data_IF_381646799230
#
_entry.id   IF_381646799230
#
_cell.length_a   1.000
_cell.length_b   1.000
_cell.length_c   1.000
_cell.angle_alpha   90.00
_cell.angle_beta   90.00
_cell.angle_gamma   90.00
#
_symmetry.space_group_name_H-M   'P 1'
#
loop_
_entity.id
_entity.type
_entity.pdbx_description
1 polymer ?
#
# COMPACT_ATOMS: atom_id res chain seq x y z
N UNK A 1 21.22 38.82 -17.20
CA UNK A 1 20.91 37.32 -17.32
C UNK A 1 19.90 36.70 -16.62
N UNK A 2 19.41 36.23 -17.93
CA UNK A 2 17.64 35.47 -16.99
C UNK A 2 17.73 34.00 -16.77
N UNK A 3 17.61 33.55 -15.94
CA UNK A 3 17.54 32.13 -15.87
C UNK A 3 16.64 31.50 -16.50
N UNK A 4 17.05 30.07 -17.42
CA UNK A 4 16.33 29.37 -18.22
C UNK A 4 15.52 28.44 -17.37
N UNK A 5 13.84 28.87 -17.58
CA UNK A 5 13.85 27.50 -16.83
C UNK A 5 13.68 26.62 -17.57
N UNK A 6 13.82 25.44 -17.13
CA UNK A 6 13.94 24.41 -18.09
C UNK A 6 12.14 23.34 -17.35
N UNK A 7 11.67 23.44 -18.63
CA UNK A 7 10.16 22.97 -18.75
C UNK A 7 10.80 21.35 -18.48
N UNK A 8 9.97 21.32 -17.03
CA UNK A 8 9.70 19.77 -16.77
C UNK A 8 8.15 19.59 -16.89
N UNK A 9 7.57 19.78 -18.19
CA UNK A 9 6.41 19.20 -18.72
C UNK A 9 6.95 18.38 -19.31
N UNK A 10 6.09 16.80 -18.89
CA UNK A 10 5.22 15.56 -19.55
C UNK A 10 6.57 14.26 -20.34
N UNK A 11 6.49 13.91 -19.92
CA UNK A 11 7.00 12.44 -19.62
C UNK A 11 5.88 11.29 -18.78
N UNK A 12 4.90 11.41 -18.85
CA UNK A 12 4.24 10.48 -18.33
C UNK A 12 4.43 9.24 -17.97
N UNK A 13 5.53 8.86 -17.55
CA UNK A 13 5.85 7.35 -17.11
C UNK A 13 4.67 6.59 -16.75
N UNK A 14 4.17 5.69 -17.83
CA UNK A 14 3.67 4.45 -17.21
C UNK A 14 4.24 3.67 -15.94
N UNK A 15 4.87 4.62 -14.78
CA UNK A 15 4.66 3.36 -13.73
C UNK A 15 3.60 2.59 -13.58
N UNK A 16 3.78 1.10 -13.69
CA UNK A 16 3.00 0.48 -13.51
C UNK A 16 3.28 0.08 -11.85
N UNK A 17 3.11 0.69 -10.74
CA UNK A 17 3.38 0.71 -9.59
C UNK A 17 2.66 -0.69 -9.18
N UNK A 18 2.79 -1.69 -9.47
CA UNK A 18 2.39 -2.46 -8.44
C UNK A 18 2.37 -2.54 -7.22
N UNK A 19 1.19 -2.15 -6.95
CA UNK A 19 0.62 -1.55 -4.98
C UNK A 19 -0.28 -3.06 -5.03
N UNK A 20 0.15 -4.75 -4.83
CA UNK A 20 -0.34 -5.34 -4.71
C UNK A 20 -1.20 -4.55 -3.13
N UNK A 21 -2.61 -4.33 -3.21
CA UNK A 21 -3.24 -4.21 -1.97
C UNK A 21 -3.98 -5.03 -1.82
N UNK A 22 -3.33 -6.94 -1.48
CA UNK A 22 -3.99 -7.54 -1.28
C UNK A 22 -4.97 -8.14 0.39
N UNK A 23 -5.99 -8.26 -0.67
CA UNK A 23 -7.53 -7.64 0.28
C UNK A 23 -7.94 -9.23 0.61
N UNK A 24 -8.41 -8.84 2.19
CA UNK A 24 -9.24 -9.54 2.57
C UNK A 24 -10.95 -9.58 2.34
N UNK A 25 -11.46 -10.63 1.54
CA UNK A 25 -12.84 -10.34 0.75
C UNK A 25 -14.10 -11.06 1.87
N UNK A 26 -14.79 -9.90 2.08
CA UNK A 26 -15.88 -11.18 2.50
C UNK A 26 -17.61 -11.01 1.83
N UNK A 27 -17.70 -12.50 1.93
CA UNK A 27 -19.29 -12.56 0.97
C UNK A 27 -20.10 -12.03 1.48
N UNK A 28 -21.04 -11.32 0.39
CA UNK A 28 -22.62 -10.71 1.01
C UNK A 28 -23.30 -11.38 -0.37
N UNK A 29 -23.89 -12.51 -0.21
CA UNK A 29 -25.20 -12.97 -0.65
C UNK A 29 -26.41 -11.92 -0.76
N UNK A 30 -26.33 -11.30 -2.41
CA UNK A 30 -27.77 -11.04 -2.39
C UNK A 30 -28.24 -11.47 -3.51
N UNK A 31 -28.92 -11.95 -3.21
CA UNK A 31 -30.17 -12.55 -5.03
C UNK A 31 -30.85 -11.61 -5.35
N UNK A 32 -30.66 -11.65 -6.47
CA UNK A 32 -31.62 -10.74 -7.67
C UNK A 32 -31.62 -11.48 -9.06
N UNK A 33 -33.18 -12.44 -8.91
CA UNK A 33 -33.44 -13.25 -10.09
C UNK A 33 -33.93 -12.63 -11.59
N UNK A 34 -33.81 -13.34 -12.38
CA UNK A 34 -33.40 -13.29 -14.00
C UNK A 34 -34.05 -12.44 -15.10
N UNK A 35 -34.00 -11.89 -15.63
CA UNK A 35 -34.53 -11.29 -16.47
C UNK A 35 -34.20 -12.18 -17.97
N UNK A 36 -35.01 -12.86 -18.50
CA UNK A 36 -35.57 -13.06 -20.23
C UNK A 36 -34.47 -13.46 -21.22
N UNK A 37 -34.13 -14.96 -21.87
CA UNK A 37 -34.36 -15.16 -23.01
C UNK A 37 -34.79 -13.86 -24.50
N UNK A 38 -33.30 -14.55 -25.24
CA UNK A 38 -33.15 -14.42 -26.64
C UNK A 38 -33.06 -15.24 -27.60
N UNK A 39 -33.29 -15.62 -28.65
CA UNK A 39 -33.28 -17.24 -28.71
C UNK A 39 -31.83 -17.57 -29.43
N UNK A 40 -31.68 -18.88 -29.39
CA UNK A 40 -30.34 -20.00 -30.33
C UNK A 40 -31.65 -19.89 -32.19
N UNK A 41 -29.98 -19.57 -32.75
CA UNK A 41 -30.26 -20.21 -33.99
C UNK A 41 -29.48 -21.32 -34.00
N UNK A 42 -30.10 -22.49 -34.15
CA UNK A 42 -29.52 -23.92 -34.42
C UNK A 42 -29.31 -23.67 -35.89
N UNK A 43 -27.97 -24.17 -36.53
CA UNK A 43 -27.67 -24.41 -37.96
C UNK A 43 -26.81 -25.59 -37.55
N UNK A 44 -27.05 -26.68 -37.90
CA UNK A 44 -26.66 -28.18 -37.89
C UNK A 44 -25.72 -28.54 -38.90
N UNK A 45 -24.87 -28.79 -39.18
CA UNK A 45 -23.64 -30.01 -40.11
C UNK A 45 -22.91 -30.69 -39.08
N UNK A 46 -23.25 -31.58 -38.86
CA UNK A 46 -22.53 -33.24 -38.40
C UNK A 46 -21.56 -33.08 -39.70
N UNK A 47 -20.12 -33.24 -39.11
CA UNK A 47 -18.81 -33.35 -39.52
C UNK A 47 -18.22 -34.43 -38.46
N UNK A 48 -18.43 -35.99 -38.54
CA UNK A 48 -17.88 -36.47 -37.64
C UNK A 48 -16.51 -36.51 -38.04
N UNK A 49 -15.43 -35.87 -36.84
CA UNK A 49 -13.99 -36.38 -37.29
C UNK A 49 -13.38 -37.23 -36.21
N UNK A 50 -12.74 -38.22 -36.44
CA UNK A 50 -11.85 -39.01 -35.36
C UNK A 50 -10.88 -38.32 -35.05
N UNK A 51 -10.98 -37.46 -33.56
CA UNK A 51 -9.50 -37.00 -33.05
C UNK A 51 -8.89 -37.75 -33.13
N UNK A 52 -7.74 -38.22 -33.18
CA UNK A 52 -6.36 -38.30 -32.93
C UNK A 52 -6.10 -37.18 -31.43
N UNK A 53 -5.78 -37.70 -30.61
CA UNK A 53 -5.49 -36.81 -29.07
C UNK A 53 -4.19 -36.12 -29.37
N UNK A 54 -3.88 -35.30 -30.21
CA UNK A 54 -2.61 -34.65 -30.36
C UNK A 54 -3.23 -33.48 -29.36
N UNK A 55 -2.01 -33.97 -28.09
CA UNK A 55 -1.93 -33.08 -27.38
C UNK A 55 -0.80 -31.75 -27.20
N UNK A 56 -1.79 -30.92 -27.81
CA UNK A 56 -1.02 -29.90 -28.29
C UNK A 56 -0.24 -28.96 -26.81
N UNK A 57 1.10 -29.26 -26.97
CA UNK A 57 1.52 -28.39 -25.86
C UNK A 57 1.38 -26.56 -25.61
N UNK A 58 0.25 -26.25 -25.20
CA UNK A 58 -0.35 -25.09 -24.77
C UNK A 58 1.02 -23.90 -24.62
N UNK A 59 1.28 -23.37 -25.60
CA UNK A 59 2.21 -22.38 -25.76
C UNK A 59 2.31 -21.45 -24.10
N UNK A 60 3.46 -21.51 -23.69
CA UNK A 60 3.63 -20.56 -22.03
C UNK A 60 3.17 -19.27 -22.39
N UNK A 61 2.70 -18.67 -23.01
CA UNK A 61 2.14 -17.28 -23.53
C UNK A 61 0.61 -17.67 -23.23
N UNK A 62 0.23 -18.60 -23.95
CA UNK A 62 -1.32 -18.76 -23.60
C UNK A 62 -1.69 -19.06 -22.51
N UNK A 63 -0.58 -19.84 -21.76
CA UNK A 63 -0.84 -20.44 -20.23
C UNK A 63 -0.94 -19.13 -19.15
N UNK A 64 0.32 -18.18 -19.70
CA UNK A 64 0.14 -16.67 -19.02
C UNK A 64 -1.24 -16.43 -18.87
N UNK A 65 -1.32 -15.87 -20.27
CA UNK A 65 -3.00 -15.08 -20.57
C UNK A 65 -3.90 -15.59 -19.67
N UNK A 66 -4.03 -17.36 -19.94
CA UNK A 66 -5.51 -18.13 -19.62
C UNK A 66 -5.13 -17.80 -17.77
N UNK A 67 -4.10 -17.69 -17.39
CA UNK A 67 -3.80 -17.27 -15.45
C UNK A 67 -4.84 -16.12 -15.53
N UNK A 68 -4.37 -14.92 -16.08
CA UNK A 68 -5.12 -14.06 -15.71
C UNK A 68 -6.51 -14.26 -16.22
N UNK A 69 -7.38 -14.08 -17.06
CA UNK A 69 -8.42 -14.45 -17.42
C UNK A 69 -9.39 -15.25 -16.63
N UNK A 70 -8.72 -16.21 -15.51
CA UNK A 70 -9.02 -17.30 -14.54
C UNK A 70 -8.79 -16.21 -13.12
N UNK A 71 -8.38 -15.52 -13.40
CA UNK A 71 -7.94 -15.22 -11.95
C UNK A 71 -9.44 -14.30 -10.80
N UNK A 72 -10.13 -14.25 -12.21
CA UNK A 72 -10.86 -12.94 -12.07
C UNK A 72 -12.43 -14.64 -11.25
N UNK A 73 -12.34 -15.68 -11.65
CA UNK A 73 -13.10 -17.07 -11.29
C UNK A 73 -13.34 -17.17 -10.31
N UNK A 74 -14.11 -17.24 -9.51
CA UNK A 74 -14.31 -17.73 -7.88
C UNK A 74 -14.44 -18.92 -8.02
N UNK A 75 -13.42 -19.46 -7.05
CA UNK A 75 -12.97 -21.16 -6.83
C UNK A 75 -13.91 -21.14 -5.46
N UNK A 76 -14.67 -21.36 -5.16
CA UNK A 76 -15.92 -21.74 -4.35
C UNK A 76 -15.03 -22.62 -3.37
N UNK A 77 -14.19 -23.60 -3.64
CA UNK A 77 -13.87 -24.56 -2.42
C UNK A 77 -12.24 -24.90 -1.95
N UNK A 78 -11.73 -23.70 -2.54
CA UNK A 78 -10.64 -23.84 -1.71
C UNK A 78 -10.27 -23.55 -0.21
N UNK A 79 -9.23 -24.41 0.04
CA UNK A 79 -8.85 -24.28 2.01
C UNK A 79 -8.11 -23.36 1.15
N UNK A 80 -6.73 -23.19 1.35
CA UNK A 80 -6.52 -21.75 0.81
C UNK A 80 -6.16 -21.24 -0.79
N UNK A 81 -6.70 -19.93 -0.91
CA UNK A 81 -6.57 -19.82 -2.37
C UNK A 81 -5.42 -18.85 -2.59
N UNK A 82 -4.38 -19.26 -3.20
CA UNK A 82 -3.19 -19.05 -3.04
C UNK A 82 -2.86 -17.95 -4.57
N UNK A 83 -2.33 -17.00 -4.94
CA UNK A 83 -2.20 -16.00 -6.48
C UNK A 83 -0.75 -15.59 -5.85
N UNK A 84 0.46 -16.21 -6.71
CA UNK A 84 1.25 -15.35 -7.66
C UNK A 84 1.23 -14.06 -9.03
N UNK A 85 1.83 -13.21 -7.94
CA UNK A 85 1.51 -11.75 -8.89
C UNK A 85 2.38 -11.10 -9.32
N UNK A 86 3.33 -10.55 -10.62
CA UNK A 86 4.50 -10.63 -10.28
C UNK A 86 4.89 -10.45 -12.07
N UNK A 87 6.13 -9.63 -11.64
CA UNK A 87 6.91 -9.61 -13.31
C UNK A 87 7.85 -8.23 -13.47
N UNK A 88 8.95 -7.74 -14.87
CA UNK A 88 9.27 -6.48 -14.93
C UNK A 88 8.62 -5.67 -14.60
N UNK A 89 9.42 -4.57 -14.13
CA UNK A 89 8.94 -3.06 -13.87
C UNK A 89 9.48 -1.95 -14.10
N UNK A 90 9.73 -1.16 -14.27
CA UNK A 90 10.57 0.41 -14.40
C UNK A 90 9.96 1.20 -13.57
N UNK A 91 10.87 2.01 -12.91
CA UNK A 91 10.73 3.16 -12.30
C UNK A 91 11.59 4.20 -12.07
N UNK A 92 11.68 5.23 -11.98
CA UNK A 92 12.56 6.16 -11.84
C UNK A 92 13.30 5.73 -10.81
N UNK A 93 13.51 5.40 -9.78
CA UNK A 93 14.07 5.46 -8.38
C UNK A 93 14.78 4.07 -8.67
N UNK A 94 13.98 3.12 -9.18
CA UNK A 94 14.63 1.39 -9.08
C UNK A 94 15.26 1.16 -10.23
N UNK A 95 14.87 1.84 -11.65
CA UNK A 95 15.29 1.56 -13.01
C UNK A 95 14.46 0.44 -13.23
N UNK A 96 14.94 -0.49 -14.07
CA UNK A 96 14.61 -1.54 -14.07
C UNK A 96 14.47 -2.49 -13.18
N UNK A 97 13.83 -3.62 -12.52
CA UNK A 97 13.26 -4.45 -12.01
C UNK A 97 12.69 -5.81 -12.05
N UNK A 98 12.61 -6.60 -11.09
CA UNK A 98 11.93 -7.77 -11.28
C UNK A 98 10.90 -8.01 -9.53
N UNK A 99 9.99 -7.44 -9.80
CA UNK A 99 9.25 -7.43 -8.58
C UNK A 99 7.93 -9.13 -8.57
N UNK A 100 8.04 -9.69 -7.54
CA UNK A 100 6.73 -10.89 -7.57
C UNK A 100 6.05 -10.74 -6.01
N UNK A 101 4.81 -10.73 -6.03
CA UNK A 101 4.23 -11.15 -4.30
C UNK A 101 3.58 -12.45 -4.98
N UNK A 102 3.32 -13.17 -3.52
CA UNK A 102 2.38 -14.39 -3.27
C UNK A 102 2.02 -13.78 -2.15
N UNK A 103 0.80 -14.08 -2.52
CA UNK A 103 -0.53 -14.19 -1.48
C UNK A 103 -1.22 -15.51 -1.41
N UNK A 104 -1.66 -15.29 0.10
CA UNK A 104 -2.78 -16.84 0.30
C UNK A 104 -3.93 -16.00 1.22
N UNK A 105 -4.97 -16.40 0.36
CA UNK A 105 -6.17 -15.94 1.67
C UNK A 105 -6.95 -17.46 2.05
N UNK A 106 -7.10 -17.04 3.06
CA UNK A 106 -7.87 -18.56 4.07
C UNK A 106 -8.87 -18.07 5.05
N UNK A 107 -9.51 -19.05 5.44
CA UNK A 107 -10.50 -19.08 6.69
C UNK A 107 -9.91 -19.93 7.41
N UNK A 108 -10.01 -18.85 8.97
CA UNK A 108 -9.68 -19.92 10.17
C UNK A 108 -10.85 -21.28 10.81
N UNK A 109 -11.98 -20.72 10.43
CA UNK A 109 -13.22 -21.31 10.33
C UNK A 109 -13.95 -21.00 9.64
N UNK A 110 -14.18 -22.40 8.81
CA UNK A 110 -15.14 -22.81 7.55
C UNK A 110 -16.58 -22.68 7.51
N UNK A 111 -16.60 -23.10 9.24
CA UNK A 111 -18.50 -23.43 9.18
C UNK A 111 -19.19 -21.90 9.24
N UNK A 112 -18.21 -21.14 10.04
CA UNK A 112 -18.09 -19.17 9.75
C UNK A 112 -18.20 -18.79 8.13
N UNK A 113 -19.13 -18.53 7.50
CA UNK A 113 -19.06 -18.27 6.00
C UNK A 113 -19.33 -16.72 6.25
N UNK A 114 -19.29 -15.91 7.14
CA UNK A 114 -19.68 -14.39 8.08
C UNK A 114 -18.03 -13.63 7.79
N UNK A 115 -16.88 -15.09 8.54
CA UNK A 115 -15.81 -14.48 9.21
C UNK A 115 -14.90 -14.04 8.08
N UNK A 116 -14.30 -12.77 7.96
CA UNK A 116 -13.71 -12.81 7.06
C UNK A 116 -11.93 -13.16 6.69
N UNK A 117 -11.71 -13.14 5.72
CA UNK A 117 -10.73 -13.96 5.11
C UNK A 117 -9.33 -13.46 5.81
N UNK A 118 -8.23 -14.50 6.95
CA UNK A 118 -7.07 -14.52 6.90
C UNK A 118 -6.14 -14.25 5.49
N UNK A 119 -5.04 -13.50 5.94
CA UNK A 119 -4.44 -12.99 4.95
C UNK A 119 -2.71 -13.63 5.22
N UNK A 120 -2.09 -14.22 3.91
CA UNK A 120 -0.61 -13.81 4.35
C UNK A 120 -0.06 -13.38 2.60
N UNK A 121 0.63 -12.33 2.72
CA UNK A 121 1.66 -12.15 1.24
C UNK A 121 3.06 -11.93 1.65
N UNK A 122 4.09 -12.83 0.97
CA UNK A 122 4.72 -13.09 0.44
C UNK A 122 5.55 -11.72 -0.44
N UNK A 123 6.36 -10.99 -0.55
CA UNK A 123 6.94 -10.19 -1.68
C UNK A 123 8.26 -9.65 -1.69
N UNK A 124 8.47 -9.74 -2.37
CA UNK A 124 9.98 -9.69 -2.91
C UNK A 124 10.83 -8.85 -4.41
N UNK A 125 11.37 -7.98 -4.78
CA UNK A 125 11.51 -7.07 -5.37
C UNK A 125 13.26 -6.96 -5.61
N UNK A 126 13.81 -7.07 -6.62
CA UNK A 126 15.03 -6.61 -7.15
C UNK A 126 15.33 -5.61 -8.27
N UNK A 127 16.20 -5.18 -8.21
CA UNK A 127 16.82 -4.15 -9.56
C UNK A 127 17.49 -4.39 -10.19
N UNK A 128 18.17 -3.17 -10.99
CA UNK A 128 20.06 -3.43 -12.08
C UNK A 128 20.54 -2.13 -11.02
N UNK A 129 19.49 -1.18 -10.46
CA UNK A 129 20.82 -0.48 -9.68
C UNK A 129 20.92 -0.90 -7.77
N UNK A 130 20.85 -2.19 -7.91
CA UNK A 130 20.83 -3.02 -6.46
C UNK A 130 20.24 -2.48 -5.50
N UNK A 131 18.68 -2.11 -5.46
CA UNK A 131 17.62 -1.93 -4.93
C UNK A 131 17.01 -3.76 -4.61
N UNK A 132 17.05 -4.19 -3.70
CA UNK A 132 16.33 -5.48 -3.17
C UNK A 132 15.45 -5.21 -2.13
N UNK A 133 14.31 -5.99 -2.17
CA UNK A 133 13.18 -5.93 -0.91
C UNK A 133 12.32 -7.27 -0.63
N UNK A 134 12.63 -7.74 0.33
CA UNK A 134 11.84 -8.86 0.80
C UNK A 134 11.13 -8.87 2.16
N UNK A 135 10.06 -9.67 2.03
CA UNK A 135 8.97 -9.47 3.05
C UNK A 135 8.07 -9.74 3.20
N UNK A 136 7.26 -10.36 4.52
CA UNK A 136 5.79 -10.92 4.66
C UNK A 136 4.98 -10.22 5.75
N UNK A 137 3.94 -9.79 5.23
CA UNK A 137 2.80 -9.16 5.79
C UNK A 137 1.56 -10.42 5.67
N UNK A 138 1.02 -9.94 6.78
CA UNK A 138 -0.37 -10.43 6.88
C UNK A 138 -1.49 -9.91 7.63
N UNK A 139 -2.61 -10.72 7.85
CA UNK A 139 -4.03 -10.85 9.31
C UNK A 139 -4.19 -11.96 9.03
N UNK A 140 -4.29 -12.75 10.39
CA UNK A 140 -4.95 -13.95 10.90
C UNK A 140 -6.35 -13.01 11.79
N UNK A 141 -7.20 -13.82 11.58
CA UNK A 141 -8.03 -13.50 11.74
C UNK A 141 -8.88 -14.95 12.82
N UNK A 142 -8.89 -15.00 13.93
CA UNK A 142 -9.54 -15.80 15.20
C UNK A 142 -10.72 -16.01 14.36
N UNK A 143 -11.20 -17.27 14.76
CA UNK A 143 -12.66 -17.64 14.77
C UNK A 143 -13.68 -16.83 15.37
N UNK A 144 -15.08 -16.56 15.13
CA UNK A 144 -16.11 -15.61 15.17
C UNK A 144 -15.32 -14.06 15.24
N UNK A 145 -14.32 -13.86 14.52
CA UNK A 145 -13.47 -12.40 14.35
C UNK A 145 -13.39 -11.98 16.11
N UNK A 146 -12.93 -12.92 17.08
CA UNK A 146 -12.68 -12.15 18.23
C UNK A 146 -11.45 -11.62 18.66
N UNK A 147 -10.32 -12.08 17.83
CA UNK A 147 -8.81 -11.78 17.86
C UNK A 147 -8.16 -11.16 16.89
N UNK A 148 -7.59 -10.43 16.47
CA UNK A 148 -6.84 -10.35 14.82
C UNK A 148 -5.22 -10.18 15.08
N UNK A 149 -4.21 -10.71 14.39
CA UNK A 149 -2.79 -10.45 14.65
C UNK A 149 -2.52 -9.91 13.04
N UNK A 150 -2.16 -9.44 13.09
CA UNK A 150 -1.30 -8.30 12.11
C UNK A 150 0.09 -8.41 12.08
N UNK A 151 0.55 -8.43 11.18
CA UNK A 151 2.44 -8.73 11.16
C UNK A 151 2.36 -8.00 9.96
N UNK A 152 3.76 -7.45 9.67
CA UNK A 152 4.97 -6.62 8.80
C UNK A 152 5.93 -6.74 9.29
N UNK A 153 6.85 -7.56 8.29
CA UNK A 153 8.09 -8.09 8.62
C UNK A 153 8.96 -7.27 7.60
N UNK A 154 9.86 -6.86 7.18
CA UNK A 154 10.51 -6.85 5.28
C UNK A 154 11.86 -6.42 6.30
N UNK A 155 12.90 -6.45 4.96
CA UNK A 155 14.01 -5.63 5.18
C UNK A 155 14.54 -5.23 3.21
N UNK A 156 15.27 -4.25 3.27
CA UNK A 156 15.52 -3.95 2.06
C UNK A 156 16.61 -3.18 2.11
N UNK A 157 17.07 -3.36 1.02
CA UNK A 157 18.09 -1.81 0.79
C UNK A 157 18.12 -1.55 -0.53
N UNK A 158 18.32 0.51 -0.75
CA UNK A 158 17.61 1.10 -1.38
C UNK A 158 18.47 2.19 -1.68
N UNK A 159 19.21 2.84 -2.64
CA UNK A 159 19.56 4.17 -3.02
C UNK A 159 18.78 4.90 -2.91
N UNK A 160 18.87 5.63 -1.99
CA UNK A 160 18.12 6.76 -1.85
C UNK A 160 18.28 8.07 -1.98
N UNK A 161 17.64 8.72 -1.76
CA UNK A 161 17.79 10.72 -1.78
C UNK A 161 17.25 11.32 -0.70
N UNK A 162 17.80 12.33 -0.37
CA UNK A 162 17.72 12.95 0.77
C UNK A 162 18.09 14.46 0.94
N UNK A 163 17.54 15.18 1.53
CA UNK A 163 17.40 16.81 1.30
C UNK A 163 17.53 17.60 2.80
N UNK A 164 18.04 16.89 3.71
CA UNK A 164 17.76 16.57 5.44
C UNK A 164 16.26 17.50 5.64
N UNK A 165 16.61 17.83 6.98
CA UNK A 165 15.22 17.61 7.81
C UNK A 165 14.53 18.99 7.67
N UNK A 166 13.23 19.40 7.76
CA UNK A 166 12.29 20.68 7.81
C UNK A 166 12.42 21.60 6.40
N UNK A 167 11.14 22.09 5.86
CA UNK A 167 10.56 22.05 4.94
C UNK A 167 11.59 22.95 3.51
N UNK A 168 12.73 24.07 4.63
CA UNK A 168 13.78 24.64 4.02
C UNK A 168 14.05 23.72 2.89
N UNK A 169 15.24 22.98 4.12
CA UNK A 169 15.80 21.95 3.04
C UNK A 169 15.31 21.41 1.87
N UNK A 170 14.07 20.54 2.32
CA UNK A 170 13.54 20.09 1.26
C UNK A 170 12.87 20.79 0.01
N UNK A 171 12.72 21.79 -0.15
CA UNK A 171 12.62 22.78 -1.30
C UNK A 171 13.80 23.63 -1.79
N UNK A 172 15.22 23.48 -0.98
CA UNK A 172 16.06 23.63 -1.92
C UNK A 172 16.56 21.96 -2.56
N UNK A 173 16.95 22.26 -4.01
CA UNK A 173 17.25 21.29 -4.82
C UNK A 173 18.36 20.97 -4.92
N UNK A 174 19.64 21.75 -4.30
CA UNK A 174 20.87 21.80 -4.10
C UNK A 174 20.97 20.88 -2.86
N UNK A 175 20.13 20.94 -2.36
CA UNK A 175 20.28 19.80 -0.71
C UNK A 175 20.33 18.37 -1.26
N UNK A 176 19.74 18.57 -2.52
CA UNK A 176 19.84 16.70 -3.17
C UNK A 176 21.09 16.00 -2.59
N UNK A 177 20.84 14.65 -1.93
CA UNK A 177 22.32 14.32 -1.60
C UNK A 177 22.08 12.58 -1.71
N UNK A 178 22.66 11.66 -2.44
CA UNK A 178 22.25 10.55 -2.60
C UNK A 178 22.72 10.10 -1.23
N UNK A 179 22.58 8.57 -1.02
CA UNK A 179 22.46 7.72 -0.28
C UNK A 179 22.49 6.42 0.04
N UNK A 180 22.64 5.45 0.12
CA UNK A 180 22.49 3.91 0.80
C UNK A 180 21.66 3.72 1.93
N UNK A 181 20.50 3.36 1.98
CA UNK A 181 19.31 2.76 2.57
C UNK A 181 19.03 1.59 2.91
N UNK A 182 19.86 0.98 4.02
CA UNK A 182 19.71 -0.36 4.34
C UNK A 182 18.35 -0.34 5.24
N UNK A 183 17.09 -1.09 5.42
CA UNK A 183 16.45 -0.63 6.60
C UNK A 183 15.76 -2.84 6.67
N UNK A 184 15.65 -3.16 8.23
CA UNK A 184 14.64 -3.68 8.15
C UNK A 184 14.06 -3.57 9.60
N UNK A 185 12.35 -3.60 9.45
CA UNK A 185 11.27 -3.48 10.59
C UNK A 185 10.69 -5.27 10.67
N UNK A 186 10.23 -5.15 11.62
CA UNK A 186 9.10 -5.78 12.41
C UNK A 186 8.23 -5.09 12.67
N UNK A 187 6.93 -5.27 12.27
CA UNK A 187 5.76 -4.72 13.37
C UNK A 187 4.89 -5.66 13.28
N UNK A 188 4.17 -5.67 14.97
CA UNK A 188 3.04 -6.52 15.22
C UNK A 188 1.94 -6.10 15.74
N UNK A 189 0.58 -6.39 15.52
CA UNK A 189 -0.18 -5.62 16.72
C UNK A 189 -1.27 -6.73 16.89
N UNK A 190 -1.76 -6.98 18.34
CA UNK A 190 -3.00 -8.49 18.61
C UNK A 190 -3.69 -7.73 19.27
N UNK A 191 -5.13 -7.61 18.52
CA UNK A 191 -6.30 -6.56 18.33
C UNK A 191 -7.57 -7.51 18.82
N UNK A 192 -7.97 -7.00 19.99
CA UNK A 192 -9.21 -7.50 20.73
C UNK A 192 -10.07 -6.95 20.27
N UNK A 193 -11.44 -7.68 19.74
CA UNK A 193 -13.00 -6.62 19.25
C UNK A 193 -13.52 -6.27 20.49
N UNK A 194 -13.34 -5.31 20.53
CA UNK A 194 -13.63 -4.41 21.79
C UNK A 194 -15.82 -4.69 21.59
N UNK A 195 -16.24 -4.14 20.22
CA UNK A 195 -17.80 -3.95 19.91
C UNK A 195 -17.48 -3.96 18.15
N UNK A 196 -18.71 -4.04 17.66
CA UNK A 196 -18.71 -4.33 15.96
C UNK A 196 -18.33 -3.53 15.90
N UNK A 197 -17.03 -3.81 15.05
CA UNK A 197 -16.31 -3.30 13.75
C UNK A 197 -14.81 -2.31 14.51
N UNK A 198 -14.98 -2.63 15.54
CA UNK A 198 -14.64 -1.88 17.13
C UNK A 198 -13.19 -3.12 17.29
N UNK A 199 -12.00 -2.29 17.58
CA UNK A 199 -10.96 -3.32 18.06
C UNK A 199 -10.05 -2.30 18.65
N UNK A 200 -9.38 -2.57 19.69
CA UNK A 200 -8.10 -2.71 20.37
C UNK A 200 -7.15 -3.56 21.14
N UNK A 201 -6.06 -3.28 20.85
CA UNK A 201 -4.92 -4.19 20.91
C UNK A 201 -3.53 -3.59 20.93
N UNK A 202 -2.60 -4.44 22.15
CA UNK A 202 -1.26 -4.07 22.21
C UNK A 202 -0.55 -4.10 20.44
N UNK A 203 0.63 -3.03 20.29
CA UNK A 203 1.46 -3.32 19.56
C UNK A 203 2.97 -3.58 19.67
N UNK A 204 3.90 -3.97 19.01
CA UNK A 204 5.32 -3.39 18.88
C UNK A 204 6.17 -3.51 17.68
N UNK A 205 7.14 -2.80 17.75
CA UNK A 205 7.81 -2.91 16.60
C UNK A 205 9.36 -2.84 16.50
N UNK A 206 10.37 -3.29 16.11
CA UNK A 206 11.79 -2.91 16.06
C UNK A 206 11.82 -2.55 14.46
N UNK A 207 12.72 -1.53 14.15
CA UNK A 207 13.27 -0.78 13.49
C UNK A 207 14.93 -0.63 12.88
N UNK A 208 15.21 -1.22 12.42
CA UNK A 208 16.87 -1.28 12.34
C UNK A 208 16.75 -0.18 10.87
N UNK A 209 17.84 0.96 10.96
CA UNK A 209 18.03 1.92 9.76
C UNK A 209 19.59 1.86 9.38
N UNK A 210 20.11 1.58 8.76
CA UNK A 210 21.62 1.90 8.23
C UNK A 210 22.10 2.82 6.73
N UNK A 211 22.38 4.31 7.00
CA UNK A 211 22.23 4.93 6.41
C UNK A 211 23.83 5.16 5.76
N UNK A 212 24.31 4.78 4.95
CA UNK A 212 25.61 4.44 4.09
C UNK A 212 26.03 5.91 2.62
N UNK A 213 27.48 6.01 2.67
CA UNK A 213 27.83 6.30 1.65
C UNK A 213 26.94 7.71 1.40
N UNK A 214 27.01 8.50 1.82
CA UNK A 214 26.54 9.76 2.01
C UNK A 214 27.21 10.83 0.97
N UNK A 215 26.74 11.58 -0.01
CA UNK A 215 27.47 12.75 -0.74
C UNK A 215 27.29 13.61 0.16
N UNK A 216 26.26 14.03 0.55
CA UNK A 216 26.25 15.21 1.77
C UNK A 216 26.36 15.63 2.93
N UNK A 217 27.41 14.92 3.81
CA UNK A 217 27.24 14.46 5.27
C UNK A 217 26.86 15.45 6.14
N UNK A 218 27.43 17.01 5.55
CA UNK A 218 26.73 17.86 6.63
C UNK A 218 25.14 18.36 6.65
N UNK A 219 24.20 17.56 5.36
CA UNK A 219 22.77 17.44 5.84
C UNK A 219 22.19 16.60 6.70
N UNK A 220 22.96 15.98 7.67
CA UNK A 220 22.73 14.81 8.80
C UNK A 220 22.96 15.94 9.97
N UNK A 221 23.44 17.00 10.06
CA UNK A 221 23.51 17.73 11.26
C UNK A 221 23.75 17.01 12.67
N UNK A 222 24.77 16.18 12.53
CA UNK A 222 25.17 15.19 13.30
C UNK A 222 24.33 13.68 13.89
N UNK A 223 23.50 13.77 13.52
CA UNK A 223 22.43 12.82 13.49
C UNK A 223 23.21 11.07 13.51
N UNK A 224 23.50 10.66 14.37
CA UNK A 224 23.64 8.73 13.78
C UNK A 224 23.00 8.70 12.32
N UNK A 225 24.11 8.22 11.90
CA UNK A 225 23.74 7.41 10.52
C UNK A 225 23.00 5.80 10.63
N UNK A 226 23.06 5.56 11.96
CA UNK A 226 22.45 4.15 12.16
C UNK A 226 21.22 3.98 13.19
N UNK A 227 20.19 3.88 13.51
CA UNK A 227 19.48 3.58 14.26
C UNK A 227 19.32 2.43 14.18
N UNK A 228 18.67 2.08 15.83
CA UNK A 228 18.19 0.84 16.45
C UNK A 228 17.15 1.08 17.14
N UNK A 229 15.58 0.73 16.45
CA UNK A 229 14.60 1.39 17.98
C UNK A 229 13.83 0.37 17.96
N UNK A 230 13.15 -0.33 19.46
CA UNK A 230 12.48 -1.31 19.66
C UNK A 230 11.39 0.23 20.54
N UNK A 231 9.88 -0.58 19.88
CA UNK A 231 8.82 0.61 20.31
C UNK A 231 7.81 -0.38 20.77
N UNK A 232 6.78 -0.04 21.85
CA UNK A 232 5.52 -0.40 22.35
C UNK A 232 4.69 0.17 22.42
N UNK A 233 3.04 -0.45 22.04
CA UNK A 233 2.04 0.95 22.20
C UNK A 233 0.82 -0.09 21.78
N UNK A 234 0.02 1.01 21.76
CA UNK A 234 -1.47 0.81 21.40
C UNK A 234 -1.93 0.62 20.16
N UNK A 235 -2.82 0.14 19.48
CA UNK A 235 -3.58 -0.05 18.28
C UNK A 235 -4.53 0.22 18.82
N UNK A 236 -6.14 1.16 18.50
CA UNK A 236 -7.04 1.40 18.13
C UNK A 236 -7.72 1.22 16.41
N UNK A 237 -8.52 0.49 16.06
CA UNK A 237 -8.83 0.51 14.74
C UNK A 237 -10.83 0.17 15.07
N UNK A 238 -11.33 1.20 13.99
CA UNK A 238 -12.44 0.85 13.57
C UNK A 238 -12.82 0.56 12.10
N UNK A 239 -13.07 -0.13 11.82
CA UNK A 239 -13.42 -0.87 10.63
C UNK A 239 -14.84 -1.29 9.71
N UNK A 240 -15.41 -0.63 8.64
CA UNK A 240 -16.84 -0.60 8.71
C UNK A 240 -17.08 -0.26 7.19
N UNK A 241 -15.79 -0.77 6.65
CA UNK A 241 -15.63 -0.83 4.98
C UNK A 241 -16.44 -2.33 4.50
N UNK A 242 -16.98 -2.41 3.44
CA UNK A 242 -17.53 -3.13 2.79
C UNK A 242 -16.68 -4.09 2.17
N UNK A 243 -15.14 -3.78 1.96
CA UNK A 243 -14.58 -4.74 1.16
C UNK A 243 -12.83 -3.95 1.67
N UNK A 244 -12.05 -5.16 1.75
CA UNK A 244 -10.46 -4.37 2.52
C UNK A 244 -9.62 -3.62 1.82
N UNK A 245 -9.79 -4.20 0.81
CA UNK A 245 -8.99 -3.77 -0.88
C UNK A 245 -9.47 -2.76 -1.93
N UNK A 246 -11.19 -2.79 -1.56
CA UNK A 246 -11.62 -2.33 -2.71
C UNK A 246 -12.84 -1.68 -2.20
N UNK A 247 -12.99 -1.00 -1.27
CA UNK A 247 -14.20 -0.03 -0.23
C UNK A 247 -14.71 0.43 -1.42
N UNK A 248 -16.08 0.00 -1.30
CA UNK A 248 -17.40 1.26 -2.10
C UNK A 248 -18.17 2.18 -1.11
N UNK A 249 -17.92 1.70 0.15
CA UNK A 249 -18.98 1.96 1.46
C UNK A 249 -18.33 1.55 2.86
N UNK A 250 -18.06 2.61 3.53
CA UNK A 250 -17.59 2.34 4.51
C UNK A 250 -16.87 3.53 5.33
N UNK A 251 -16.13 3.03 6.60
CA UNK A 251 -15.20 3.72 7.96
C UNK A 251 -14.35 3.27 7.96
N UNK A 252 -12.90 3.59 7.76
CA UNK A 252 -12.13 3.19 8.57
C UNK A 252 -11.22 3.90 9.43
N UNK A 253 -10.84 3.87 10.25
CA UNK A 253 -9.99 4.49 11.42
C UNK A 253 -8.85 3.65 11.81
N UNK A 254 -7.74 4.11 12.14
CA UNK A 254 -6.26 3.72 12.62
C UNK A 254 -5.67 4.77 13.66
N UNK A 255 -5.49 4.71 15.08
CA UNK A 255 -4.87 5.02 15.59
C UNK A 255 -3.69 4.26 16.24
N UNK A 256 -2.16 4.22 15.50
CA UNK A 256 -0.91 3.78 16.60
C UNK A 256 -0.27 4.88 17.39
N UNK A 257 -0.82 4.83 18.86
CA UNK A 257 0.30 5.00 19.75
C UNK A 257 1.50 4.36 20.08
N UNK A 258 2.94 4.53 19.77
CA UNK A 258 3.92 4.23 19.97
C UNK A 258 4.74 4.77 20.84
N UNK A 259 5.29 4.30 21.78
CA UNK A 259 7.06 4.38 23.12
C UNK A 259 7.74 3.72 22.46
N UNK A 260 8.82 4.50 22.56
CA UNK A 260 10.51 4.25 22.39
C UNK A 260 11.29 4.94 23.64
N UNK A 261 10.94 4.10 25.18
CA UNK A 261 11.77 4.48 25.88
C UNK A 261 12.82 4.13 25.54
N UNK A 262 14.03 4.88 26.70
CA UNK A 262 15.73 4.38 26.47
C UNK A 262 15.61 3.08 27.39
N UNK A 263 15.00 2.86 27.86
CA UNK A 263 14.79 1.29 28.77
C UNK A 263 14.66 -0.20 27.96
N UNK A 264 14.36 0.03 26.60
CA UNK A 264 14.23 -0.52 25.93
C UNK A 264 15.48 -0.91 25.00
N UNK A 265 16.80 -0.06 25.19
CA UNK A 265 18.01 -0.53 24.54
C UNK A 265 18.09 0.61 23.34
N UNK A 266 17.16 1.62 23.43
CA UNK A 266 16.62 2.87 22.55
C UNK A 266 17.75 3.84 22.46
N UNK A 267 18.72 4.27 21.49
CA UNK A 267 19.61 5.58 21.70
C UNK A 267 19.03 6.42 21.94
N UNK A 268 17.43 6.68 21.39
CA UNK A 268 16.90 7.79 21.06
C UNK A 268 15.49 7.71 22.13
N UNK A 269 15.12 8.56 22.77
CA UNK A 269 13.50 8.64 23.91
C UNK A 269 12.60 9.01 22.72
N UNK A 270 11.38 8.59 22.49
CA UNK A 270 10.44 9.61 21.75
C UNK A 270 9.33 8.86 21.22
N UNK A 271 8.00 9.37 21.37
CA UNK A 271 6.69 8.83 21.08
C UNK A 271 6.20 8.99 19.91
N UNK A 272 5.14 8.39 19.31
CA UNK A 272 4.82 8.55 17.92
C UNK A 272 3.19 8.30 17.89
N UNK A 273 2.42 9.35 17.28
CA UNK A 273 0.92 9.31 17.01
C UNK A 273 0.96 9.13 15.80
N UNK A 274 0.58 7.87 15.22
CA UNK A 274 -0.16 7.87 13.74
C UNK A 274 -1.40 7.43 13.58
N UNK A 275 -2.23 8.75 12.54
CA UNK A 275 -3.62 8.28 12.14
C UNK A 275 -3.95 7.95 11.02
N UNK A 276 -4.33 7.19 10.55
CA UNK A 276 -4.92 7.31 8.94
C UNK A 276 -6.53 7.02 9.46
N UNK A 277 -7.14 7.90 8.67
CA UNK A 277 -8.57 7.33 8.27
C UNK A 277 -8.95 7.67 6.79
N UNK A 278 -10.36 6.60 6.76
CA UNK A 278 -10.38 6.79 5.15
C UNK A 278 -12.04 6.46 5.30
N UNK A 279 -12.83 7.48 4.12
CA UNK A 279 -13.96 7.27 4.38
C UNK A 279 -14.24 6.82 2.67
N UNK A 280 -15.85 6.15 2.22
CA UNK A 280 -16.06 5.96 1.09
C UNK A 280 -17.85 6.02 0.42
N UNK A 281 -18.06 6.12 -0.07
CA UNK A 281 -19.46 6.82 -0.30
C UNK A 281 -19.89 6.64 -1.99
N UNK A 282 -20.50 5.68 -2.18
CA UNK A 282 -21.05 5.42 -3.87
C UNK A 282 -21.82 6.31 -3.59
N UNK A 283 -21.71 7.45 -5.06
CA UNK A 283 -22.40 8.47 -5.46
C UNK A 283 -23.17 8.77 -6.62
N UNK A 284 -22.56 7.76 -7.66
CA UNK A 284 -23.72 6.98 -8.69
C UNK A 284 -23.43 5.95 -8.81
N UNK A 285 -23.85 5.06 -10.31
CA UNK A 285 -23.57 4.08 -10.92
C UNK A 285 -22.06 4.08 -11.27
N UNK A 286 -21.57 2.79 -10.67
CA UNK A 286 -19.89 2.83 -10.46
C UNK A 286 -19.20 3.91 -10.25
N UNK A 287 -19.56 5.00 -9.32
CA UNK A 287 -18.96 6.13 -8.87
C UNK A 287 -18.77 6.03 -7.33
N UNK A 288 -17.41 5.85 -6.72
CA UNK A 288 -16.90 5.89 -5.80
C UNK A 288 -16.17 7.19 -5.36
N UNK A 289 -16.32 8.02 -4.19
CA UNK A 289 -15.75 9.05 -3.55
C UNK A 289 -15.15 8.41 -2.35
N UNK A 290 -14.25 8.62 -2.41
CA UNK A 290 -13.08 8.09 -0.96
C UNK A 290 -12.43 9.56 -0.96
N UNK A 291 -12.09 9.55 0.45
CA UNK A 291 -11.22 10.36 1.31
C UNK A 291 -10.41 9.57 1.91
N UNK A 292 -9.33 10.17 2.41
CA UNK A 292 -8.36 9.82 3.52
C UNK A 292 -7.53 11.13 3.87
N UNK A 293 -7.39 10.80 5.17
CA UNK A 293 -6.58 11.66 5.83
C UNK A 293 -5.61 10.82 6.67
N UNK A 294 -4.02 11.14 7.12
CA UNK A 294 -3.23 10.61 7.14
C UNK A 294 -2.18 11.54 8.40
N UNK A 295 -1.81 11.12 9.31
CA UNK A 295 -1.05 12.07 9.89
C UNK A 295 -0.11 11.34 10.80
N UNK A 296 1.54 11.50 11.01
CA UNK A 296 2.41 10.99 11.78
C UNK A 296 2.79 12.21 12.60
N UNK A 297 3.32 11.92 14.07
CA UNK A 297 3.50 12.72 14.38
C UNK A 297 4.52 11.73 15.70
N UNK A 298 5.52 12.74 16.12
CA UNK A 298 6.66 12.27 16.76
C UNK A 298 6.91 13.24 17.70
N UNK A 299 7.37 12.82 19.12
CA UNK A 299 7.41 13.43 19.81
C UNK A 299 8.98 13.37 20.60
N UNK A 300 9.85 14.08 21.07
CA UNK A 300 11.04 14.00 21.57
C UNK A 300 12.36 13.80 20.69
N UNK A 301 13.33 12.81 21.04
CA UNK A 301 14.51 13.13 19.90
C UNK A 301 13.88 11.47 19.06
N UNK A 302 13.69 12.16 17.91
CA UNK A 302 13.20 11.23 16.65
C UNK A 302 14.35 11.24 16.19
N UNK A 303 15.17 10.15 15.72
CA UNK A 303 15.71 9.70 15.02
C UNK A 303 15.54 9.80 13.29
N UNK A 304 15.88 10.52 12.50
CA UNK A 304 15.90 11.23 11.35
C UNK A 304 15.60 9.66 10.58
N UNK A 305 15.51 8.66 10.69
CA UNK A 305 15.29 7.56 9.55
C UNK A 305 13.78 6.91 10.33
N UNK A 306 13.12 7.49 11.12
CA UNK A 306 12.15 7.14 11.69
C UNK A 306 10.85 8.83 12.00
N UNK A 307 11.74 9.99 11.58
CA UNK A 307 10.97 10.96 11.08
C UNK A 307 9.82 10.65 10.50
N UNK A 308 8.43 11.43 10.22
CA UNK A 308 7.24 11.67 9.35
C UNK A 308 7.66 11.89 8.44
N UNK A 309 7.50 11.70 7.09
CA UNK A 309 8.06 12.09 5.41
C UNK A 309 6.04 12.01 4.96
N UNK A 310 6.75 12.92 3.96
CA UNK A 310 5.32 12.68 2.64
C UNK A 310 5.96 12.21 1.48
N UNK A 311 5.02 11.71 0.92
CA UNK A 311 5.16 10.81 -0.36
C UNK A 311 5.39 9.57 -0.47
N UNK A 312 4.04 8.71 -1.32
CA UNK A 312 4.24 7.17 -1.10
C UNK A 312 3.21 6.84 -2.18
N UNK A 313 3.07 5.69 -2.81
CA UNK A 313 2.12 5.02 -3.73
C UNK A 313 0.75 5.66 -3.26
N UNK A 314 0.09 5.90 -1.91
CA UNK A 314 -0.88 5.69 -1.17
C UNK A 314 -1.57 6.87 -1.00
N UNK A 315 -0.41 8.48 -0.77
CA UNK A 315 -0.95 9.74 -0.46
C UNK A 315 0.41 10.14 -0.80
N UNK A 316 0.03 11.75 -1.27
CA UNK A 316 1.17 12.40 -1.90
C UNK A 316 1.57 11.98 -2.73
N UNK A 317 0.88 11.24 -3.83
CA UNK A 317 1.40 10.59 -5.34
C UNK A 317 2.28 11.57 -6.27
N UNK A 318 3.54 11.28 -6.20
CA UNK A 318 4.55 12.36 -7.32
C UNK A 318 4.95 13.08 -6.43
N UNK A 319 5.57 12.88 -5.23
CA UNK A 319 6.15 13.35 -4.21
C UNK A 319 7.19 12.42 -4.43
N UNK A 320 8.64 12.47 -4.37
CA UNK A 320 9.79 11.65 -4.09
C UNK A 320 9.13 11.25 -1.99
N UNK A 321 9.07 9.97 -1.72
CA UNK A 321 9.09 9.28 -0.79
C UNK A 321 10.25 9.96 0.33
N UNK A 322 10.27 10.68 1.40
CA UNK A 322 11.41 11.14 2.44
C UNK A 322 11.88 12.57 1.36
N UNK A 323 11.56 13.25 0.73
CA UNK A 323 12.56 14.74 0.22
C UNK A 323 11.95 15.44 1.29
N UNK A 324 10.34 15.68 1.72
CA UNK A 324 9.80 16.26 2.90
C UNK A 324 9.99 15.25 4.14
N UNK A 325 10.79 15.98 5.08
CA UNK A 325 10.84 15.18 6.69
C UNK A 325 10.69 15.91 7.61
N UNK A 326 10.07 16.12 8.77
CA UNK A 326 10.38 16.43 9.88
C UNK A 326 9.36 15.57 11.22
N UNK A 327 9.48 16.12 12.22
CA UNK A 327 8.94 15.43 13.12
C UNK A 327 7.41 15.36 12.99
N UNK A 328 7.00 16.07 12.23
CA UNK A 328 5.39 16.37 11.60
C UNK A 328 4.97 16.12 10.60
N UNK A 329 4.12 15.35 10.27
CA UNK A 329 3.55 15.41 8.65
C UNK A 329 2.14 14.86 8.73
N UNK A 330 1.67 15.66 7.96
CA UNK A 330 0.01 15.47 7.48
C UNK A 330 -0.43 15.77 6.37
N UNK A 331 -1.27 14.93 5.59
CA UNK A 331 -1.69 15.02 4.26
C UNK A 331 -2.88 14.49 4.38
N UNK A 332 -3.78 15.25 3.16
CA UNK A 332 -5.51 14.42 3.07
C UNK A 332 -5.72 14.75 1.16
N UNK A 333 -6.13 13.40 1.31
CA UNK A 333 -6.43 13.16 -0.48
C UNK A 333 -8.36 13.10 -0.46
N UNK A 334 -8.75 13.45 -1.60
CA UNK A 334 -10.00 13.06 -2.23
C UNK A 334 -9.89 12.18 -3.63
N UNK A 335 -10.47 11.21 -3.37
CA UNK A 335 -10.47 10.24 -5.15
C UNK A 335 -11.57 9.96 -5.35
N UNK A 336 -12.09 10.68 -6.68
CA UNK A 336 -13.01 9.89 -7.55
C UNK A 336 -12.71 8.69 -8.68
N UNK A 337 -12.97 7.64 -7.99
CA UNK A 337 -13.21 6.35 -8.93
C UNK A 337 -14.12 6.18 -9.48
N UNK A 338 -14.41 5.79 -11.25
CA UNK A 338 -15.47 5.45 -11.77
C UNK A 338 -14.85 3.82 -12.62
N UNK A 339 -15.72 3.35 -11.70
CA UNK A 339 -15.61 2.00 -13.25
C UNK A 339 -16.59 2.05 -14.48
N UNK A 340 -15.39 1.99 -15.41
CA UNK A 340 -16.26 2.11 -16.69
C UNK A 340 -16.31 0.93 -17.55
N UNK A 341 -16.20 0.18 -17.61
CA UNK A 341 -16.12 -1.45 -18.47
C UNK A 341 -15.99 -2.52 -18.33
N UNK A 342 -16.37 -3.47 -17.56
CA UNK A 342 -16.15 -4.76 -17.34
C UNK A 342 -14.90 -4.66 -15.97
N UNK A 343 -13.40 -4.72 -15.94
CA UNK A 343 -12.19 -4.45 -15.24
C UNK A 343 -12.22 -3.30 -15.21
N UNK A 344 -12.26 -2.65 -15.95
CA UNK A 344 -11.45 -1.41 -16.42
C UNK A 344 -12.52 -0.22 -15.82
N UNK A 345 -11.38 0.64 -14.85
CA UNK A 345 -12.10 1.65 -14.15
C UNK A 345 -10.79 2.83 -14.56
N UNK A 346 -11.46 4.03 -14.06
CA UNK A 346 -10.29 5.79 -13.98
C UNK A 346 -10.51 5.68 -12.30
N UNK A 347 -9.57 6.68 -12.08
CA UNK A 347 -9.95 7.14 -11.30
C UNK A 347 -8.98 8.79 -11.24
N UNK A 348 -9.71 9.76 -10.65
CA UNK A 348 -8.59 11.55 -10.21
C UNK A 348 -8.98 11.64 -9.25
N UNK A 349 -7.90 12.25 -8.58
CA UNK A 349 -7.63 12.88 -7.14
C UNK A 349 -6.82 14.06 -7.02
N UNK A 350 -7.06 14.64 -6.04
CA UNK A 350 -6.73 16.30 -5.50
C UNK A 350 -6.66 15.30 -3.71
N UNK A 351 -4.95 16.39 -3.87
CA UNK A 351 -5.09 16.37 -1.96
C UNK A 351 -3.83 17.77 -1.84
N UNK A 352 -3.32 17.67 -0.59
CA UNK A 352 -2.81 18.55 -0.15
C UNK A 352 -1.81 17.72 1.19
N UNK A 353 -0.59 18.06 1.45
CA UNK A 353 0.01 17.22 2.83
C UNK A 353 0.97 18.45 3.08
N UNK A 354 1.69 18.47 4.37
CA UNK A 354 2.59 19.24 4.78
C UNK A 354 3.69 19.01 6.09
N UNK A 355 4.46 18.80 6.33
CA UNK A 355 5.65 18.80 7.22
C UNK A 355 5.76 20.55 7.94
N UNK A 356 6.03 19.56 9.53
CA UNK A 356 6.03 20.84 10.50
C UNK A 356 6.95 19.92 11.91
N UNK A 357 7.94 20.87 12.67
CA UNK A 357 8.29 20.37 13.27
C UNK A 357 7.61 20.05 15.10
N UNK A 358 6.67 20.75 14.97
CA UNK A 358 5.43 20.99 16.65
C UNK A 358 4.47 21.59 15.55
N UNK A 359 3.79 21.41 16.19
CA UNK A 359 2.21 22.40 15.82
C UNK A 359 1.78 23.52 15.66
N UNK A 360 3.03 24.25 16.78
CA UNK A 360 3.08 25.98 17.18
C UNK A 360 3.95 26.59 15.73
N UNK A 361 4.75 25.47 14.95
CA UNK A 361 5.35 25.96 13.66
C UNK A 361 4.89 25.79 12.33
N UNK A 362 3.29 24.99 12.45
CA UNK A 362 2.48 25.06 11.27
C UNK A 362 2.02 25.83 10.64
N UNK A 363 2.33 26.11 9.41
CA UNK A 363 2.33 27.24 8.56
C UNK A 363 1.86 26.94 7.04
N UNK A 364 0.11 27.76 7.06
CA UNK A 364 -0.32 27.41 5.80
C UNK A 364 0.62 27.51 4.34
N UNK A 365 1.76 28.41 4.32
CA UNK A 365 2.35 28.18 3.51
C UNK A 365 3.25 27.13 2.86
N UNK A 366 3.44 26.36 3.83
CA UNK A 366 4.04 25.23 3.60
C UNK A 366 3.86 23.94 2.89
N UNK A 367 2.14 24.39 2.41
CA UNK A 367 1.18 23.35 2.31
C UNK A 367 1.60 22.99 0.59
N UNK A 368 1.56 21.67 0.13
CA UNK A 368 2.20 21.18 -0.82
C UNK A 368 0.80 20.52 -1.53
N UNK A 369 0.55 20.53 -2.51
CA UNK A 369 -0.69 20.42 -3.67
C UNK A 369 -0.33 18.98 -4.34
N UNK A 370 -1.32 18.17 -4.32
CA UNK A 370 -1.28 16.72 -5.42
C UNK A 370 -2.27 16.91 -5.90
N UNK A 371 -2.16 16.35 -7.13
CA UNK A 371 -3.51 15.85 -8.34
C UNK A 371 -3.19 14.72 -9.09
N UNK A 372 -3.93 14.28 -9.66
CA UNK A 372 -3.45 13.14 -10.43
C UNK A 372 -4.76 12.45 -10.97
N UNK A 373 -4.47 11.80 -12.26
CA UNK A 373 -5.45 10.50 -12.74
C UNK A 373 -4.90 8.91 -13.19
N UNK A 374 -5.23 8.07 -12.94
CA UNK A 374 -5.16 6.56 -13.26
C UNK A 374 -5.94 5.62 -13.54
N UNK A 375 -5.09 4.53 -14.54
CA UNK A 375 -6.17 3.83 -14.89
C UNK A 375 -6.15 2.73 -13.53
N UNK A 376 -7.75 2.20 -13.94
CA UNK A 376 -7.98 0.92 -12.70
C UNK A 376 -7.75 -0.08 -13.39
N UNK A 377 -7.45 -1.73 -12.56
CA UNK A 377 -7.47 -2.46 -13.53
C UNK A 377 -8.05 -3.53 -12.16
N UNK A 378 -9.54 -4.55 -12.38
CA UNK A 378 -9.48 -4.96 -11.46
C UNK A 378 -8.92 -6.49 -11.82
N UNK A 379 -8.32 -7.07 -11.29
CA UNK A 379 -7.60 -8.07 -11.49
C UNK A 379 -8.30 -9.36 -10.68
N UNK A 380 -8.46 -9.46 -9.72
CA UNK A 380 -9.31 -10.08 -9.32
C UNK A 380 -10.72 -9.35 -8.69
N UNK A 381 -11.88 -9.78 -8.24
CA UNK A 381 -13.27 -9.36 -7.80
C UNK A 381 -12.51 -8.57 -6.55
N UNK A 382 -13.30 -6.87 -6.76
CA UNK A 382 -12.89 -5.90 -5.49
C UNK A 382 -11.27 -5.91 -5.32
N UNK A 383 -10.24 -6.49 -6.27
CA UNK A 383 -8.90 -6.46 -6.51
C UNK A 383 -8.14 -5.50 -7.44
N UNK A 384 -7.83 -4.29 -7.48
CA UNK A 384 -7.50 -3.22 -8.43
C UNK A 384 -5.92 -3.49 -8.73
N UNK A 385 -5.28 -2.89 -9.79
CA UNK A 385 -4.21 -2.67 -9.95
C UNK A 385 -3.86 -1.56 -10.71
#
# INVERSE_FOLDING_TARGET
>A
MRPKHKNWLLLGCFSIVWTASLAQGENHNDSLSPITHIPVIEDSASVSVTADSVAVKRSFFKKFLDYFNDANKEKKNKKFDFSVIGGPHYSSDTKLGLGLVAAGLYRTDRADTLLPLSTVSLYGDVSTVGFYLLGVRGSHIFPKDKYRFNYNLYFYSFPSLYWGVGYRNAVNDENESSYKRFQAQVKVDFMFRMAKNFYLGPMASFDYIDGRNFEKPELWQGMDARTSNVSAGLSLVYDSRDFLTNAYKGYYLRIDQRFSPAFLGNDYAFSSTELTTSYYHPIWKGGILAGQFHTLLTYGDTPWGLMATLGSSYSMRGYYEGRYRDKCAMDAQIELRQHVWKRNGVAVWAGAGTIFPEFSAFTPKHILPNYGFGYRWEFKKRVNV
#
